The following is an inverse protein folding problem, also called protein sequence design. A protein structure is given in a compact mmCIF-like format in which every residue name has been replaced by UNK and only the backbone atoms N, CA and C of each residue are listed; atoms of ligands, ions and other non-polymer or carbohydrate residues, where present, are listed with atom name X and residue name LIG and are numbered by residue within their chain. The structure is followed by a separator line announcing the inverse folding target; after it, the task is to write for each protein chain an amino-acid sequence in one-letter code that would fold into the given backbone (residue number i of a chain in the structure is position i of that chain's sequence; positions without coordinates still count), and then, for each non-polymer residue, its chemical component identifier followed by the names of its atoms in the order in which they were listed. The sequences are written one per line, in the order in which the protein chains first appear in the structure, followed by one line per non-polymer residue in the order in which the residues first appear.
data_IF_382447853936
#
_entry.id   IF_382447853936
#
_cell.length_a   1.000
_cell.length_b   1.000
_cell.length_c   1.000
_cell.angle_alpha   90.00
_cell.angle_beta   90.00
_cell.angle_gamma   90.00
#
_symmetry.space_group_name_H-M   'P 1'
#
loop_
_entity.id
_entity.type
_entity.pdbx_description
1 polymer ?
#
# COMPACT_ATOMS: atom_id res chain seq x y z
N UNK A 1 14.51 14.27 -10.86
CA UNK A 1 13.41 13.19 -10.55
C UNK A 1 13.68 12.67 -9.13
N UNK A 2 13.58 12.03 -8.72
CA UNK A 2 13.56 11.54 -7.33
C UNK A 2 13.74 10.52 -6.96
N UNK A 3 14.46 9.49 -6.25
CA UNK A 3 14.88 8.29 -6.61
C UNK A 3 14.04 7.54 -5.09
N UNK A 4 13.85 6.41 -4.81
CA UNK A 4 13.33 5.89 -3.99
C UNK A 4 14.59 4.82 -3.76
N UNK A 5 15.82 4.81 -2.98
CA UNK A 5 16.38 3.14 -2.80
C UNK A 5 16.16 2.63 -1.81
N UNK A 6 16.35 1.43 -2.26
CA UNK A 6 15.58 0.44 -0.94
C UNK A 6 17.35 -0.78 -0.97
N UNK A 7 17.18 -2.06 -0.30
CA UNK A 7 18.19 -3.03 -0.39
C UNK A 7 18.28 -3.54 -1.88
N UNK A 8 17.19 -4.01 -2.74
CA UNK A 8 17.29 -4.60 -4.02
C UNK A 8 16.50 -3.86 -4.86
N UNK A 9 16.55 -2.88 -5.06
CA UNK A 9 15.91 -1.77 -6.18
C UNK A 9 16.57 -0.09 -5.54
N UNK A 10 16.92 1.08 -7.59
CA UNK A 10 16.69 2.35 -7.31
C UNK A 10 15.53 2.50 -7.75
N UNK A 11 14.68 3.36 -7.38
CA UNK A 11 13.17 3.60 -7.82
C UNK A 11 12.86 4.49 -8.22
N UNK A 12 12.51 5.10 -9.64
CA UNK A 12 12.29 6.50 -10.07
C UNK A 12 11.24 6.56 -9.58
N UNK A 13 10.46 7.68 -8.92
CA UNK A 13 9.50 8.26 -8.42
C UNK A 13 8.46 9.31 -9.21
N UNK A 14 7.18 9.71 -9.50
CA UNK A 14 6.48 8.68 -8.69
C UNK A 14 6.67 6.89 -9.08
N UNK A 15 5.66 6.11 -8.59
CA UNK A 15 5.93 4.78 -8.82
C UNK A 15 4.39 3.86 -8.13
N UNK A 16 4.30 2.60 -9.19
CA UNK A 16 3.33 2.26 -8.96
C UNK A 16 3.68 0.78 -8.37
N UNK A 17 3.34 -0.03 -7.34
CA UNK A 17 3.66 -1.51 -7.07
C UNK A 17 2.48 -2.15 -7.30
N UNK A 18 2.25 -2.79 -8.14
CA UNK A 18 1.13 -3.89 -8.02
C UNK A 18 1.12 -4.98 -7.08
N UNK A 19 -0.21 -5.26 -6.59
CA UNK A 19 -0.63 -6.28 -5.56
C UNK A 19 -0.20 -7.39 -5.93
N UNK A 20 0.43 -8.24 -4.70
CA UNK A 20 0.86 -9.36 -4.92
C UNK A 20 0.63 -10.11 -3.26
N UNK A 21 -0.15 -10.12 -2.98
CA UNK A 21 -1.16 -10.60 -1.85
C UNK A 21 -0.58 -11.82 -1.22
N UNK A 22 -0.15 -13.11 -1.86
CA UNK A 22 0.09 -14.29 -1.71
C UNK A 22 1.65 -14.49 -2.05
N UNK A 23 2.34 -13.13 -2.35
CA UNK A 23 3.52 -13.69 -3.30
C UNK A 23 3.44 -13.93 -4.51
N UNK A 24 2.54 -13.53 -5.15
CA UNK A 24 2.24 -13.76 -6.45
C UNK A 24 1.28 -12.19 -7.01
N UNK A 25 1.57 -12.58 -8.37
CA UNK A 25 0.66 -11.39 -8.95
C UNK A 25 -0.33 -12.45 -9.45
N UNK A 26 -2.07 -11.97 -9.01
CA UNK A 26 -2.86 -12.45 -9.93
C UNK A 26 -3.44 -12.64 -11.38
N UNK A 27 -2.92 -13.79 -11.54
CA UNK A 27 -3.30 -13.98 -13.13
C UNK A 27 -2.03 -13.31 -14.08
N UNK A 28 -1.08 -13.24 -13.77
CA UNK A 28 0.43 -12.74 -14.26
C UNK A 28 1.30 -13.31 -13.64
N UNK A 29 2.77 -12.75 -13.84
CA UNK A 29 3.41 -13.27 -13.35
C UNK A 29 4.41 -11.93 -13.01
N UNK A 30 5.64 -12.71 -12.50
CA UNK A 30 6.94 -10.85 -12.08
C UNK A 30 7.63 -10.88 -13.10
N UNK A 31 7.62 -11.89 -13.95
CA UNK A 31 8.39 -11.22 -15.18
C UNK A 31 7.44 -10.61 -16.62
N UNK A 32 5.82 -10.43 -16.18
CA UNK A 32 4.90 -9.38 -16.61
C UNK A 32 5.78 -7.54 -15.96
N UNK A 33 5.81 -7.65 -14.67
CA UNK A 33 5.86 -6.89 -14.07
C UNK A 33 7.01 -6.34 -13.99
N UNK A 34 8.31 -6.95 -14.73
CA UNK A 34 9.18 -6.59 -14.90
C UNK A 34 9.38 -6.10 -16.61
N UNK A 35 8.70 -6.61 -17.41
CA UNK A 35 7.98 -6.01 -18.95
C UNK A 35 7.31 -4.90 -18.85
N UNK A 36 6.53 -4.87 -17.53
CA UNK A 36 5.73 -3.40 -17.47
C UNK A 36 6.68 -2.38 -17.05
N UNK A 37 8.06 -2.35 -17.02
CA UNK A 37 8.66 -1.31 -16.09
C UNK A 37 8.44 -1.05 -14.58
N UNK A 38 8.00 -2.20 -13.80
CA UNK A 38 7.82 -1.91 -12.36
C UNK A 38 8.64 -2.43 -12.10
N UNK A 39 9.07 -1.50 -10.59
CA UNK A 39 10.43 -2.00 -10.01
C UNK A 39 10.27 -2.56 -8.65
N UNK A 40 8.91 -2.44 -8.13
CA UNK A 40 8.80 -3.03 -6.88
C UNK A 40 6.96 -4.08 -7.15
N UNK A 41 6.74 -4.70 -5.82
CA UNK A 41 5.61 -4.66 -5.79
C UNK A 41 5.17 -4.53 -4.08
N UNK A 42 3.74 -4.69 -4.17
CA UNK A 42 3.09 -5.05 -2.55
C UNK A 42 3.42 -6.51 -2.15
N UNK A 43 3.01 -6.87 -1.16
CA UNK A 43 2.87 -7.86 -0.53
C UNK A 43 2.19 -8.18 0.83
N UNK A 44 0.65 -8.80 0.75
CA UNK A 44 0.40 -8.90 2.71
C UNK A 44 0.65 -10.03 3.56
N UNK A 45 1.04 -8.74 4.73
CA UNK A 45 1.81 -9.61 5.56
C UNK A 45 0.94 -9.84 6.55
N UNK A 46 -0.07 -10.13 6.93
CA UNK A 46 -1.07 -10.78 7.83
C UNK A 46 -1.04 -11.97 6.38
N UNK A 47 -1.86 -12.27 5.23
CA UNK A 47 -2.10 -13.11 4.71
C UNK A 47 -0.98 -14.37 4.61
N UNK A 48 0.32 -13.51 4.60
CA UNK A 48 1.66 -14.98 4.23
C UNK A 48 2.11 -15.38 5.80
N UNK A 49 1.36 -14.44 6.67
CA UNK A 49 1.95 -15.14 8.07
C UNK A 49 0.43 -16.36 8.28
N UNK A 50 -0.37 -16.26 8.05
CA UNK A 50 -1.42 -17.15 7.60
C UNK A 50 -1.51 -18.65 7.25
N UNK A 51 -0.55 -18.28 5.86
CA UNK A 51 -0.49 -18.88 4.60
C UNK A 51 0.38 -18.45 3.90
N UNK A 52 1.59 -18.99 3.34
CA UNK A 52 2.24 -20.40 4.25
C UNK A 52 2.72 -20.25 5.53
N UNK A 53 2.84 -19.22 5.83
CA UNK A 53 3.97 -18.72 7.04
C UNK A 53 4.91 -18.35 7.36
N UNK A 54 5.53 -17.15 8.14
CA UNK A 54 6.47 -16.46 8.18
C UNK A 54 7.79 -17.51 7.79
N UNK A 55 7.61 -18.15 9.22
CA UNK A 55 8.92 -19.36 9.27
C UNK A 55 9.20 -20.01 8.38
N UNK A 56 8.50 -20.50 6.96
CA UNK A 56 8.80 -20.90 5.91
C UNK A 56 9.62 -20.53 5.08
N UNK A 57 8.77 -19.13 5.05
CA UNK A 57 8.75 -18.23 4.00
C UNK A 57 10.13 -17.71 4.05
N UNK A 58 10.53 -17.34 5.27
CA UNK A 58 12.17 -17.21 5.93
C UNK A 58 12.84 -18.33 5.63
N UNK A 59 12.67 -19.80 5.88
CA UNK A 59 13.82 -20.61 5.44
C UNK A 59 14.12 -20.81 4.03
N UNK A 60 13.15 -20.19 3.02
CA UNK A 60 13.26 -19.91 1.32
C UNK A 60 14.39 -18.75 1.55
N UNK A 61 14.78 -17.93 2.16
CA UNK A 61 15.49 -16.95 1.75
C UNK A 61 14.43 -16.00 1.71
N UNK A 62 13.55 -15.47 2.42
CA UNK A 62 12.64 -14.50 2.46
C UNK A 62 11.80 -14.42 1.18
N UNK A 63 10.73 -13.41 0.90
CA UNK A 63 9.66 -13.55 0.19
C UNK A 63 10.57 -13.27 -1.46
N UNK A 64 11.78 -13.09 -1.48
CA UNK A 64 12.84 -12.27 -2.87
C UNK A 64 12.98 -14.09 -3.17
N UNK A 65 13.62 -14.79 -2.12
CA UNK A 65 13.54 -16.43 -2.16
C UNK A 65 12.60 -17.28 -2.56
N UNK A 66 11.25 -16.88 -1.84
CA UNK A 66 10.16 -17.83 -2.22
C UNK A 66 9.54 -17.85 -3.54
N UNK A 67 9.35 -16.13 -3.90
CA UNK A 67 8.83 -16.08 -5.40
C UNK A 67 9.66 -15.79 -6.40
N UNK A 68 10.72 -15.66 -6.40
CA UNK A 68 12.03 -15.17 -7.61
C UNK A 68 12.04 -13.77 -7.58
N UNK A 69 10.94 -13.24 -7.10
CA UNK A 69 11.03 -11.89 -7.50
C UNK A 69 12.00 -10.92 -7.09
N UNK A 70 12.79 -9.91 -7.88
CA UNK A 70 14.46 -9.27 -7.79
C UNK A 70 14.31 -7.93 -7.55
N UNK A 71 12.52 -7.49 -7.93
CA UNK A 71 12.33 -5.57 -7.32
C UNK A 71 11.94 -5.71 -5.85
N UNK A 72 12.08 -4.54 -5.89
CA UNK A 72 11.58 -3.99 -4.10
C UNK A 72 10.62 -4.32 -3.87
N UNK A 73 10.61 -5.22 -2.74
CA UNK A 73 8.92 -5.48 -2.07
C UNK A 73 8.80 -4.77 -0.71
N UNK A 74 7.74 -4.18 -1.24
CA UNK A 74 6.90 -3.74 0.30
C UNK A 74 5.66 -4.54 0.75
N UNK A 75 5.92 -4.81 2.08
CA UNK A 75 4.84 -5.33 2.62
C UNK A 75 4.41 -4.41 3.70
N UNK A 76 2.92 -4.35 3.72
CA UNK A 76 2.16 -3.96 4.74
C UNK A 76 2.04 -4.30 6.19
N UNK A 77 1.14 -3.28 7.00
CA UNK A 77 1.62 -4.12 8.78
C UNK A 77 0.82 -5.34 9.13
N UNK A 78 -0.14 -5.90 7.70
CA UNK A 78 -1.35 -6.51 8.91
C UNK A 78 -2.82 -6.11 9.49
N UNK A 79 -2.35 -4.58 9.88
CA UNK A 79 -2.79 -4.31 10.86
C UNK A 79 -4.46 -3.73 10.17
N UNK A 80 -4.87 -3.44 8.76
CA UNK A 80 -5.92 -3.13 8.17
C UNK A 80 -6.91 -3.95 7.57
N UNK A 81 -6.17 -5.09 7.79
CA UNK A 81 -6.91 -6.73 7.49
C UNK A 81 -7.02 -7.22 8.96
N UNK A 82 -6.53 -7.13 10.12
CA UNK A 82 -7.28 -7.39 11.53
C UNK A 82 -8.14 -6.35 12.00
N UNK A 83 -8.29 -4.85 11.59
CA UNK A 83 -9.39 -4.13 12.26
C UNK A 83 -10.32 -4.36 11.16
N UNK A 84 -10.17 -4.90 9.84
CA UNK A 84 -12.06 -4.98 9.04
C UNK A 84 -12.26 -5.83 9.42
N UNK A 85 -11.87 -7.63 9.83
CA UNK A 85 -12.27 -8.50 10.19
C UNK A 85 -12.84 -8.69 11.69
N UNK A 86 -11.79 -7.68 12.46
CA UNK A 86 -12.87 -7.77 13.98
C UNK A 86 -13.85 -6.53 13.76
N UNK A 87 -14.12 -5.23 12.74
CA UNK A 87 -15.16 -4.65 12.77
C UNK A 87 -16.60 -5.32 12.34
N UNK A 88 -16.01 -6.10 11.20
CA UNK A 88 -17.23 -6.86 10.70
C UNK A 88 -18.09 -7.78 11.82
N UNK A 89 -17.36 -8.35 12.58
CA UNK A 89 -17.42 -9.69 13.46
C UNK A 89 -16.56 -9.48 14.42
N UNK A 90 -16.58 -8.85 15.51
CA UNK A 90 -15.96 -8.80 17.12
C UNK A 90 -15.94 -10.58 17.68
N UNK A 91 -16.17 -11.19 17.24
CA UNK A 91 -16.23 -12.27 17.52
C UNK A 91 -14.39 -13.14 17.09
N UNK A 92 -14.25 -12.58 15.89
CA UNK A 92 -12.91 -12.39 15.31
C UNK A 92 -11.53 -11.72 16.44
N UNK A 93 -12.07 -10.87 17.21
CA UNK A 93 -11.09 -10.61 18.56
C UNK A 93 -10.99 -8.99 18.61
N UNK A 94 -9.86 -8.57 19.59
CA UNK A 94 -10.11 -6.93 19.73
C UNK A 94 -8.87 -6.37 19.40
N UNK A 95 -9.22 -4.69 19.70
CA UNK A 95 -7.64 -3.94 19.18
C UNK A 95 -7.58 -3.31 20.84
N UNK A 96 -6.81 -4.25 21.65
CA UNK A 96 -6.21 -3.59 22.85
C UNK A 96 -5.13 -2.45 22.95
N UNK A 97 -4.77 -2.00 23.94
CA UNK A 97 -3.55 -0.71 24.07
C UNK A 97 -2.42 -1.22 23.89
N UNK A 98 -1.74 -2.42 24.03
CA UNK A 98 -0.68 -3.35 23.79
C UNK A 98 -0.71 -4.09 22.30
N UNK A 99 -1.44 -4.90 21.76
CA UNK A 99 -1.63 -5.70 21.10
C UNK A 99 -3.23 -5.86 20.13
N UNK A 100 -3.16 -6.59 19.14
CA UNK A 100 -4.38 -7.09 18.86
C UNK A 100 -4.19 -8.67 18.82
N UNK A 101 -5.83 -8.90 19.78
CA UNK A 101 -6.26 -10.40 19.23
C UNK A 101 -6.92 -11.07 18.77
N UNK A 102 -6.63 -11.50 17.78
CA UNK A 102 -6.98 -12.28 16.90
C UNK A 102 -7.10 -13.52 17.00
N UNK A 103 -8.37 -14.06 16.31
CA UNK A 103 -9.02 -15.97 15.92
C UNK A 103 -9.21 -15.74 14.56
N UNK A 104 -7.84 -16.19 13.99
CA UNK A 104 -7.92 -16.52 12.20
C UNK A 104 -9.18 -17.55 12.22
N UNK A 105 -9.61 -18.13 12.55
CA UNK A 105 -10.69 -19.22 11.79
C UNK A 105 -11.86 -19.04 12.87
N UNK A 106 -12.33 -18.31 13.87
CA UNK A 106 -12.98 -18.29 14.78
C UNK A 106 -13.01 -19.24 15.67
N UNK A 107 -11.78 -20.00 15.54
CA UNK A 107 -11.43 -21.42 16.51
C UNK A 107 -10.76 -20.88 17.75
N UNK A 108 -10.37 -21.76 18.25
CA UNK A 108 -9.69 -21.87 20.01
C UNK A 108 -8.47 -21.28 20.03
N UNK A 109 -7.85 -21.12 19.11
CA UNK A 109 -6.54 -20.46 18.71
C UNK A 109 -6.40 -19.24 18.63
N UNK A 110 -5.73 -18.34 19.70
CA UNK A 110 -5.66 -16.82 19.63
C UNK A 110 -4.34 -16.46 19.13
N UNK A 111 -3.98 -15.56 18.55
CA UNK A 111 -2.63 -15.08 17.80
C UNK A 111 -2.37 -13.41 18.85
N UNK A 112 -1.75 -13.46 19.22
CA UNK A 112 -1.42 -12.27 19.95
C UNK A 112 -0.44 -11.71 18.78
N UNK A 113 -1.26 -10.06 18.25
CA UNK A 113 -0.31 -9.58 17.39
C UNK A 113 0.20 -7.88 17.59
N UNK A 114 1.33 -8.02 18.13
CA UNK A 114 1.98 -6.63 18.62
C UNK A 114 2.22 -5.95 17.62
N UNK A 115 2.99 -4.71 17.78
CA UNK A 115 4.28 -4.08 17.09
C UNK A 115 5.31 -4.52 16.77
N UNK A 116 5.67 -5.10 17.95
CA UNK A 116 7.10 -5.66 17.76
C UNK A 116 6.71 -7.41 16.73
N UNK A 117 5.57 -7.51 17.14
CA UNK A 117 5.42 -8.85 16.43
C UNK A 117 5.42 -8.54 14.91
N UNK A 118 4.61 -7.44 14.61
CA UNK A 118 4.33 -6.70 13.43
C UNK A 118 5.99 -6.88 12.31
N UNK A 119 6.84 -6.07 12.95
CA UNK A 119 8.23 -5.91 12.38
C UNK A 119 9.28 -6.88 12.30
N UNK A 120 8.60 -8.07 13.56
CA UNK A 120 9.79 -9.34 13.20
C UNK A 120 9.17 -10.35 12.07
N UNK A 121 7.78 -10.52 11.55
CA UNK A 121 7.33 -10.67 10.81
C UNK A 121 7.94 -10.16 9.29
N UNK A 122 7.53 -8.87 9.35
CA UNK A 122 8.44 -8.33 8.08
C UNK A 122 9.90 -8.32 7.37
N UNK A 123 10.47 -8.06 8.68
CA UNK A 123 12.19 -8.50 8.56
C UNK A 123 12.02 -10.07 8.48
N UNK A 124 11.41 -10.92 8.52
CA UNK A 124 11.93 -12.44 8.63
C UNK A 124 10.97 -12.45 6.89
N UNK A 125 10.46 -11.90 6.52
CA UNK A 125 9.87 -11.81 5.41
C UNK A 125 11.30 -11.18 4.33
N UNK A 126 12.03 -10.62 4.44
CA UNK A 126 13.11 -9.94 4.03
C UNK A 126 12.36 -8.74 3.02
N UNK A 127 11.72 -7.64 3.95
CA UNK A 127 10.97 -6.49 2.76
C UNK A 127 12.33 -5.76 3.03
N UNK A 128 11.41 -5.05 1.88
CA UNK A 128 13.04 -3.80 1.37
C UNK A 128 12.01 -2.66 2.09
N UNK A 129 11.08 -2.67 2.14
CA UNK A 129 9.72 -1.44 3.02
C UNK A 129 8.66 -2.05 3.76
N UNK A 130 8.90 -1.63 4.69
CA UNK A 130 8.19 -2.40 6.34
C UNK A 130 7.27 -1.27 6.52
N UNK A 131 6.48 -1.48 7.06
CA UNK A 131 4.92 -0.48 7.21
C UNK A 131 4.46 -0.80 9.07
N UNK A 132 4.85 0.04 9.64
CA UNK A 132 4.73 0.35 11.16
C UNK A 132 3.40 0.31 11.46
N UNK A 133 2.57 -1.08 12.32
CA UNK A 133 1.52 -1.13 12.97
C UNK A 133 0.92 0.27 13.37
N UNK A 134 -0.41 0.97 12.66
CA UNK A 134 -1.68 1.18 13.15
C UNK A 134 -2.41 0.40 13.32
N UNK A 135 -3.43 1.53 13.92
CA UNK A 135 -4.79 1.66 14.41
C UNK A 135 -6.26 2.36 13.17
N UNK A 136 -6.13 1.22 12.16
CA UNK A 136 -7.42 1.66 11.59
C UNK A 136 -8.42 2.42 11.85
N UNK A 137 -9.24 3.35 11.59
CA UNK A 137 -10.38 3.35 11.73
C UNK A 137 -11.36 3.72 10.66
N UNK A 138 -12.39 3.72 10.86
CA UNK A 138 -14.05 3.98 9.85
C UNK A 138 -13.84 5.76 9.75
N UNK A 139 -14.50 5.97 8.28
CA UNK A 139 -14.77 7.07 8.27
C UNK A 139 -15.95 7.93 8.97
N UNK A 140 -16.87 7.16 9.36
CA UNK A 140 -17.91 7.75 10.38
C UNK A 140 -17.62 6.86 12.08
N UNK A 141 -16.54 6.66 12.09
CA UNK A 141 -16.22 6.70 13.44
C UNK A 141 -16.13 7.51 14.80
N UNK A 142 -16.83 7.74 15.36
CA UNK A 142 -16.73 8.92 16.49
C UNK A 142 -15.28 9.74 16.62
N UNK A 143 -15.16 10.92 16.43
CA UNK A 143 -14.23 11.59 16.80
C UNK A 143 -12.91 11.09 18.20
N UNK A 144 -13.73 10.74 19.16
CA UNK A 144 -13.02 10.28 20.25
C UNK A 144 -11.97 8.82 19.76
N UNK A 145 -12.94 8.06 18.96
CA UNK A 145 -12.52 6.22 18.37
C UNK A 145 -11.03 7.25 17.58
N UNK A 146 -11.22 8.04 16.72
CA UNK A 146 -10.29 8.81 15.96
C UNK A 146 -9.07 9.02 16.80
N UNK A 147 -9.46 9.78 17.88
CA UNK A 147 -8.14 10.38 18.77
C UNK A 147 -7.55 8.89 19.14
N UNK A 148 -8.22 8.12 19.92
CA UNK A 148 -7.19 6.91 20.38
C UNK A 148 -7.05 6.29 19.22
N UNK A 149 -7.55 6.43 17.71
CA UNK A 149 -6.23 5.90 16.96
C UNK A 149 -5.05 6.39 16.90
N UNK A 150 -4.70 7.57 16.58
CA UNK A 150 -3.87 8.21 16.74
C UNK A 150 -2.63 8.12 17.87
N UNK A 151 -3.47 7.83 19.34
CA UNK A 151 -2.44 7.72 20.26
C UNK A 151 -2.20 6.52 20.33
N UNK A 152 -2.74 5.38 19.72
CA UNK A 152 -2.51 4.17 19.44
C UNK A 152 -1.43 3.95 18.68
N UNK A 153 -1.85 4.10 17.48
CA UNK A 153 -0.76 4.43 16.15
C UNK A 153 0.52 4.87 16.92
N UNK A 154 0.48 6.05 17.38
CA UNK A 154 2.10 6.83 17.42
C UNK A 154 2.79 5.90 18.46
N UNK A 155 1.97 5.07 19.45
CA UNK A 155 2.22 4.31 20.74
C UNK A 155 3.10 3.16 20.06
N UNK A 156 2.68 2.62 19.42
CA UNK A 156 2.32 1.58 18.34
C UNK A 156 3.77 1.75 17.53
N UNK A 157 3.63 3.13 17.00
CA UNK A 157 4.93 3.37 15.85
C UNK A 157 6.41 3.35 16.38
N UNK A 158 6.37 3.75 18.14
CA UNK A 158 7.44 3.95 19.09
C UNK A 158 8.23 2.43 18.86
N UNK A 159 7.32 1.83 19.44
CA UNK A 159 7.55 0.11 19.42
C UNK A 159 8.08 -0.47 18.03
N UNK A 160 7.60 -0.03 17.36
CA UNK A 160 7.74 -0.90 16.00
C UNK A 160 9.24 -0.22 15.38
N UNK A 161 9.51 1.05 15.45
CA UNK A 161 10.71 2.02 15.50
C UNK A 161 12.19 1.22 17.01
N UNK A 162 11.72 1.08 17.76
CA UNK A 162 12.38 0.38 18.62
C UNK A 162 13.20 -0.73 17.93
N UNK A 163 12.03 -1.59 17.99
CA UNK A 163 12.44 -2.97 17.27
C UNK A 163 13.14 -3.25 15.65
N UNK A 164 12.31 -2.10 15.03
CA UNK A 164 13.37 -2.17 13.84
C UNK A 164 14.50 -2.08 13.85
N UNK A 165 14.82 -0.94 14.73
CA UNK A 165 16.58 -0.13 15.14
C UNK A 165 16.91 -1.09 15.39
N UNK A 166 16.34 -2.46 16.38
CA UNK A 166 17.03 -3.62 17.14
C UNK A 166 17.50 -4.56 16.38
N UNK A 167 16.83 -5.01 15.37
CA UNK A 167 16.73 -5.75 14.24
C UNK A 167 17.46 -5.42 13.23
N UNK A 168 17.91 -3.99 12.20
CA UNK A 168 18.41 -3.82 11.49
C UNK A 168 19.68 -2.91 11.85
N UNK A 169 20.10 -3.51 13.32
CA UNK A 169 21.42 -2.89 14.13
C UNK A 169 22.46 -3.19 13.48
N UNK A 170 22.70 -4.36 12.49
CA UNK A 170 24.12 -5.23 12.12
C UNK A 170 23.86 -5.19 10.35
N UNK A 171 22.86 -4.82 9.77
CA UNK A 171 22.91 -4.67 8.56
C UNK A 171 23.81 -3.64 7.68
N UNK A 172 24.27 -4.21 6.05
CA UNK A 172 24.58 -3.08 5.98
C UNK A 172 23.96 -2.10 5.14
N UNK A 173 22.98 -2.98 4.73
CA UNK A 173 21.62 -2.66 3.84
C UNK A 173 20.33 -2.50 4.57
N UNK A 174 20.02 -1.75 5.17
CA UNK A 174 19.09 -1.37 5.94
C UNK A 174 17.73 -1.11 5.09
N UNK A 175 16.31 -2.23 5.14
CA UNK A 175 15.46 -1.92 4.68
C UNK A 175 14.58 -0.38 5.22
N UNK A 176 13.80 -0.18 4.55
CA UNK A 176 12.81 1.08 4.78
C UNK A 176 12.02 0.90 6.01
N UNK A 177 11.50 2.11 6.63
CA UNK A 177 10.11 2.01 7.77
C UNK A 177 9.51 2.99 7.84
N UNK A 178 8.43 2.89 7.12
CA UNK A 178 7.26 3.79 6.79
C UNK A 178 6.37 3.65 8.01
N UNK A 179 6.01 5.05 8.34
CA UNK A 179 5.05 5.37 9.43
C UNK A 179 3.32 5.38 8.91
N UNK A 180 2.72 4.95 9.36
CA UNK A 180 0.84 5.68 8.58
C UNK A 180 0.70 7.04 9.31
N UNK A 181 -0.27 7.50 9.12
CA UNK A 181 -0.60 8.94 9.33
C UNK A 181 -2.26 8.94 9.47
N UNK A 182 -2.37 8.59 10.76
CA UNK A 182 -4.05 8.54 10.71
C UNK A 182 -5.12 10.09 11.49
N UNK A 183 -6.12 9.83 11.75
CA UNK A 183 -6.84 11.00 11.93
C UNK A 183 -8.22 11.67 11.24
N UNK A 184 -8.46 10.29 10.47
CA UNK A 184 -9.87 10.16 9.92
C UNK A 184 -9.64 11.48 9.36
N UNK A 185 -10.86 12.37 9.34
CA UNK A 185 -11.44 13.32 8.79
C UNK A 185 -10.65 15.33 9.28
N UNK A 186 -10.90 14.55 10.67
CA UNK A 186 -10.01 16.03 11.64
C UNK A 186 -8.38 16.34 11.07
N UNK A 187 -8.68 17.22 10.58
CA UNK A 187 -7.74 18.37 10.18
C UNK A 187 -5.99 18.22 11.45
N UNK A 188 -6.52 18.44 12.58
CA UNK A 188 -6.00 18.56 13.86
C UNK A 188 -5.48 17.37 13.92
N UNK A 189 -6.15 16.32 14.47
CA UNK A 189 -5.25 14.63 14.52
C UNK A 189 -4.63 14.47 13.61
N UNK A 190 -5.20 14.32 11.97
CA UNK A 190 -3.68 14.61 11.28
C UNK A 190 -2.29 15.11 11.71
N UNK A 191 -2.69 16.33 11.54
CA UNK A 191 -0.90 17.44 12.07
C UNK A 191 -0.84 16.48 13.64
N UNK A 192 -1.35 16.54 14.16
CA UNK A 192 -0.97 15.54 15.50
C UNK A 192 -0.24 14.44 15.41
N UNK A 193 -0.60 13.38 14.53
CA UNK A 193 -0.44 12.32 14.35
C UNK A 193 0.84 12.45 13.76
N UNK A 194 0.96 13.00 12.39
CA UNK A 194 1.76 13.68 11.37
C UNK A 194 3.25 14.08 12.04
N UNK A 195 3.35 14.87 13.32
CA UNK A 195 4.11 15.25 13.95
C UNK A 195 4.80 14.55 14.73
N UNK A 196 4.01 13.94 15.34
CA UNK A 196 4.64 12.95 16.30
C UNK A 196 5.18 12.18 15.66
N UNK A 197 4.55 11.30 14.61
CA UNK A 197 5.12 10.43 13.90
C UNK A 197 6.90 10.77 13.33
N UNK A 198 6.99 12.23 13.06
CA UNK A 198 7.73 12.42 12.45
C UNK A 198 8.94 12.61 13.80
N UNK A 199 8.74 13.01 15.24
CA UNK A 199 9.65 12.58 15.88
C UNK A 199 9.70 11.67 16.18
N UNK A 200 9.13 10.16 16.02
CA UNK A 200 9.55 8.95 15.76
C UNK A 200 10.71 8.68 15.10
N UNK A 201 10.53 9.17 13.66
CA UNK A 201 11.45 9.23 12.46
C UNK A 201 11.76 8.02 11.66
N UNK A 202 10.41 8.16 10.84
CA UNK A 202 10.47 7.16 9.95
C UNK A 202 10.98 8.02 8.25
N UNK A 203 11.03 6.56 7.44
CA UNK A 203 11.72 6.95 6.20
C UNK A 203 10.93 7.29 5.24
N UNK A 204 9.68 7.20 5.80
CA UNK A 204 8.75 7.19 4.44
C UNK A 204 7.00 7.30 5.83
N UNK A 205 5.80 7.95 4.92
CA UNK A 205 4.90 8.02 5.48
C UNK A 205 3.88 7.55 4.62
N UNK A 206 2.99 6.83 4.93
CA UNK A 206 1.61 6.02 4.70
C UNK A 206 0.14 7.13 4.72
N UNK A 207 -0.92 7.18 3.91
CA UNK A 207 -1.86 7.44 4.22
C UNK A 207 -2.57 6.57 4.92
N UNK A 208 -3.05 6.16 6.58
CA UNK A 208 -3.94 5.79 7.03
C UNK A 208 -5.39 6.19 7.00
N UNK A 209 -6.47 5.12 6.63
CA UNK A 209 -7.87 5.32 7.05
C UNK A 209 -8.29 4.92 5.84
N UNK A 210 -9.34 5.52 5.50
CA UNK A 210 -10.61 4.90 4.18
C UNK A 210 -9.99 6.53 3.08
N UNK A 211 -9.64 5.98 1.79
CA UNK A 211 -9.80 7.07 0.76
C UNK A 211 -11.18 7.66 0.30
N UNK A 212 -11.88 6.71 0.20
CA UNK A 212 -13.70 6.85 0.29
C UNK A 212 -14.41 6.79 1.01
N UNK A 213 -15.66 8.00 0.68
CA UNK A 213 -16.66 7.70 1.58
C UNK A 213 -17.72 6.80 1.64
N UNK A 214 -18.65 6.94 2.16
CA UNK A 214 -19.85 5.68 2.37
C UNK A 214 -20.77 5.64 0.72
N UNK A 215 -20.63 6.79 -0.58
CA UNK A 215 -20.84 6.54 -1.21
C UNK A 215 -19.84 5.91 -2.49
N UNK A 216 -18.97 6.22 -2.33
CA UNK A 216 -17.70 4.89 -2.81
C UNK A 216 -17.04 6.79 -3.69
N UNK A 217 -17.31 7.57 -3.26
CA UNK A 217 -16.87 8.99 -3.62
C UNK A 217 -15.32 8.94 -3.50
N UNK A 218 -14.55 9.30 -4.01
CA UNK A 218 -13.01 9.18 -3.52
C UNK A 218 -13.00 10.88 -3.24
N UNK A 219 -12.12 10.88 -2.22
CA UNK A 219 -11.71 11.98 -0.87
C UNK A 219 -10.37 12.45 -0.90
N UNK A 220 -10.25 12.92 -1.65
CA UNK A 220 -9.43 14.15 -2.42
C UNK A 220 -8.58 14.48 -1.07
N UNK A 221 -9.85 15.28 -0.81
CA UNK A 221 -9.45 16.19 0.66
C UNK A 221 -8.58 15.93 1.90
N UNK A 222 -9.38 14.04 2.19
CA UNK A 222 -8.58 13.92 3.25
C UNK A 222 -7.16 13.47 3.20
N UNK A 223 -7.19 13.12 1.93
CA UNK A 223 -5.62 12.91 1.17
C UNK A 223 -4.86 14.06 1.54
N UNK A 224 -5.35 15.55 0.92
CA UNK A 224 -4.54 16.34 0.85
C UNK A 224 -4.26 16.75 2.95
N UNK A 225 -4.56 16.72 3.47
CA UNK A 225 -5.12 17.02 4.91
C UNK A 225 -4.11 15.95 5.55
N UNK A 226 -3.74 14.61 4.55
CA UNK A 226 -3.09 13.70 5.56
C UNK A 226 -1.41 13.83 4.84
N UNK A 227 -1.42 14.77 3.61
CA UNK A 227 -0.14 14.94 2.62
C UNK A 227 0.52 16.28 3.79
N UNK A 228 -0.35 16.97 4.02
CA UNK A 228 0.13 18.51 4.79
C UNK A 228 0.69 17.98 6.03
N UNK A 229 0.24 17.18 6.81
CA UNK A 229 0.49 16.37 8.13
C UNK A 229 1.64 15.66 7.80
N UNK A 230 2.30 15.08 6.44
CA UNK A 230 3.30 14.36 6.44
C UNK A 230 4.79 15.64 6.05
N UNK A 231 6.14 15.06 6.74
CA UNK A 231 7.32 15.96 6.11
C UNK A 231 7.44 15.84 4.76
N UNK A 232 7.66 17.25 4.29
CA UNK A 232 7.47 17.35 2.73
C UNK A 232 8.90 16.84 2.06
N UNK A 233 10.12 16.64 2.65
CA UNK A 233 11.24 15.90 2.20
C UNK A 233 11.20 14.34 2.41
N UNK A 234 9.94 14.00 2.70
CA UNK A 234 9.82 12.63 3.29
C UNK A 234 9.26 11.76 1.78
N UNK A 235 9.08 10.56 1.68
CA UNK A 235 8.25 10.07 0.77
C UNK A 235 6.61 9.79 1.04
N UNK A 236 6.13 10.07 0.58
CA UNK A 236 4.58 10.04 0.61
C UNK A 236 3.32 8.56 0.08
N UNK A 237 3.19 7.94 0.47
CA UNK A 237 2.79 6.77 0.47
C UNK A 237 1.36 6.38 -0.03
N UNK A 238 0.60 6.51 -0.91
CA UNK A 238 -0.57 5.88 -0.99
C UNK A 238 -1.43 4.93 -0.97
N UNK A 239 -1.52 4.24 0.11
CA UNK A 239 -2.14 3.12 0.40
C UNK A 239 -3.29 2.97 -0.38
N UNK A 240 -3.28 1.68 -1.17
CA UNK A 240 -4.68 1.09 -2.06
C UNK A 240 -5.20 2.08 -2.95
N UNK A 241 -4.52 2.97 -3.65
CA UNK A 241 -4.88 3.54 -4.60
C UNK A 241 -4.21 3.41 -6.00
N UNK A 242 -5.61 2.96 -7.14
CA UNK A 242 -4.35 2.88 -8.29
C UNK A 242 -5.20 3.45 -9.68
N UNK A 243 -6.51 4.07 -9.44
CA UNK A 243 -7.19 4.51 -10.55
C UNK A 243 -6.33 5.82 -11.33
N UNK A 244 -6.26 5.39 -12.71
CA UNK A 244 -5.11 6.74 -13.22
C UNK A 244 -5.22 8.13 -12.33
N UNK A 245 -6.88 8.78 -12.49
CA UNK A 245 -7.09 9.92 -12.08
C UNK A 245 -6.92 9.92 -10.55
N UNK A 246 -6.63 9.70 -9.77
CA UNK A 246 -6.35 9.10 -8.41
C UNK A 246 -4.86 9.51 -8.30
N UNK A 247 -4.49 8.53 -9.14
CA UNK A 247 -2.55 8.55 -8.97
C UNK A 247 -2.07 10.28 -9.94
N UNK A 248 -2.56 10.50 -10.61
CA UNK A 248 -2.59 11.99 -11.32
C UNK A 248 -2.90 12.75 -10.13
N UNK A 249 -3.92 12.69 -9.31
CA UNK A 249 -4.72 14.39 -8.32
C UNK A 249 -3.24 13.57 -7.82
N UNK A 250 -3.09 12.97 -6.68
CA UNK A 250 -2.45 12.51 -5.38
C UNK A 250 -0.75 12.71 -5.87
N UNK A 251 -0.23 12.71 -6.74
CA UNK A 251 0.67 13.29 -7.20
C UNK A 251 1.09 14.35 -7.34
N UNK A 252 -0.20 15.24 -7.78
CA UNK A 252 -0.37 16.49 -7.62
C UNK A 252 0.10 17.74 -6.12
N UNK A 253 -0.61 16.70 -5.01
CA UNK A 253 -0.17 17.11 -3.70
C UNK A 253 0.78 16.54 -3.30
N UNK A 254 1.59 15.69 -3.64
CA UNK A 254 2.85 15.44 -3.24
C UNK A 254 3.39 14.06 -3.27
N UNK A 255 2.14 13.41 -3.10
CA UNK A 255 2.58 11.48 -3.24
C UNK A 255 3.46 10.98 -4.14
N UNK A 256 4.27 10.00 -3.95
CA UNK A 256 5.04 9.60 -4.88
C UNK A 256 5.14 8.23 -4.96
N UNK A 257 4.51 7.21 -4.18
CA UNK A 257 4.59 5.59 -3.78
C UNK A 257 3.12 5.69 -3.79
N UNK A 258 2.44 4.72 -4.61
CA UNK A 258 0.97 4.04 -4.74
C UNK A 258 0.85 1.97 -4.86
N UNK A 259 -0.04 1.79 -4.68
CA UNK A 259 -0.93 -0.06 -4.35
C UNK A 259 -1.58 0.26 -4.93
N UNK A 260 -1.79 -0.81 -5.75
CA UNK A 260 -3.40 -1.36 -5.80
C UNK A 260 -3.59 -2.66 -6.67
N UNK A 261 -4.29 -2.94 -6.82
CA UNK A 261 -5.07 -4.68 -7.01
C UNK A 261 -5.91 -4.15 -8.27
N UNK A 262 -6.00 -2.48 -8.70
CA UNK A 262 -7.07 -2.21 -9.81
C UNK A 262 -6.22 -2.47 -10.63
N UNK A 263 -5.11 -2.53 -11.52
CA UNK A 263 -5.21 -3.16 -12.78
C UNK A 263 -4.73 -4.33 -13.11
N UNK A 264 -4.39 -5.22 -12.72
CA UNK A 264 -4.55 -6.29 -12.31
C UNK A 264 -6.09 -7.06 -12.43
N UNK A 265 -6.91 -6.68 -11.73
CA UNK A 265 -8.03 -6.75 -11.27
C UNK A 265 -8.88 -6.66 -12.66
N UNK A 266 -8.71 -4.77 -13.38
CA UNK A 266 -9.21 -4.40 -14.61
C UNK A 266 -9.54 -5.75 -15.62
N UNK A 267 -7.74 -5.99 -15.69
CA UNK A 267 -7.48 -6.78 -16.87
C UNK A 267 -7.82 -8.53 -16.61
N UNK A 268 -7.89 -8.75 -15.35
CA UNK A 268 -9.06 -9.88 -15.56
C UNK A 268 -10.45 -10.13 -16.12
N UNK A 269 -11.20 -8.89 -15.75
CA UNK A 269 -12.59 -8.71 -15.97
C UNK A 269 -11.98 -7.88 -17.49
N UNK A 270 -11.38 -8.11 -17.99
CA UNK A 270 -11.19 -8.39 -19.86
C UNK A 270 -11.78 -6.62 -19.72
N UNK A 271 -11.13 -5.71 -18.98
CA UNK A 271 -11.07 -4.17 -19.17
C UNK A 271 -9.71 -3.54 -19.04
N UNK A 272 -9.00 -3.06 -20.25
CA UNK A 272 -8.38 -2.53 -20.35
C UNK A 272 -8.06 -1.25 -20.15
N UNK A 273 -7.04 -0.26 -20.40
CA UNK A 273 -7.25 1.31 -19.84
C UNK A 273 -6.64 1.59 -21.38
N UNK A 274 -7.45 2.54 -22.01
CA UNK A 274 -6.46 3.52 -22.91
C UNK A 274 -6.63 5.09 -23.06
N UNK A 275 -6.03 5.67 -23.98
CA UNK A 275 -6.39 7.30 -23.84
C UNK A 275 -7.80 7.57 -24.85
N UNK A 276 -8.31 8.69 -24.57
CA UNK A 276 -9.48 8.76 -24.77
C UNK A 276 -9.12 9.81 -25.94
N UNK A 277 -9.83 9.39 -27.59
CA UNK A 277 -9.00 10.04 -28.88
C UNK A 277 -8.97 11.10 -28.93
N UNK A 278 -7.64 11.24 -29.21
CA UNK A 278 -7.06 13.06 -29.49
C UNK A 278 -6.41 13.42 -28.42
N UNK A 279 -6.31 12.40 -26.98
CA UNK A 279 -5.07 12.57 -26.29
C UNK A 279 -3.62 11.79 -26.45
N UNK A 280 -3.49 11.91 -27.73
CA UNK A 280 -1.94 11.19 -28.36
C UNK A 280 -0.60 11.32 -27.35
N UNK A 281 -0.66 12.54 -26.29
CA UNK A 281 0.09 12.97 -25.39
C UNK A 281 0.04 13.04 -24.30
N UNK A 282 0.05 12.16 -23.39
CA UNK A 282 0.15 12.12 -21.88
C UNK A 282 1.04 13.33 -21.51
N UNK A 283 1.81 13.82 -21.92
CA UNK A 283 2.36 15.25 -21.19
C UNK A 283 1.07 16.52 -21.62
N UNK A 284 0.68 16.47 -22.00
CA UNK A 284 -0.78 17.49 -22.42
C UNK A 284 -1.86 17.10 -22.03
N UNK A 285 -2.06 15.97 -20.96
CA UNK A 285 -3.49 15.69 -20.25
C UNK A 285 -3.60 17.04 -19.02
N UNK A 286 -4.13 17.97 -19.44
CA UNK A 286 -5.11 18.86 -18.36
C UNK A 286 -5.55 18.03 -17.54
N UNK A 287 -5.29 18.13 -16.31
CA UNK A 287 -5.70 16.95 -14.70
C UNK A 287 -7.45 17.68 -14.41
N UNK A 288 -7.11 18.92 -14.70
CA UNK A 288 -8.69 19.74 -14.43
C UNK A 288 -10.00 19.22 -15.33
N UNK A 289 -9.63 18.44 -16.53
CA UNK A 289 -10.48 18.53 -17.13
C UNK A 289 -11.45 17.15 -17.23
N UNK A 290 -11.47 15.57 -16.52
CA UNK A 290 -11.96 14.99 -16.28
C UNK A 290 -11.74 13.95 -17.22
N UNK A 291 -11.74 12.99 -17.19
CA UNK A 291 -10.93 11.31 -17.55
C UNK A 291 -10.49 11.50 -19.01
N UNK A 292 -9.08 11.41 -18.95
CA UNK A 292 -8.56 11.12 -20.01
C UNK A 292 -8.09 9.87 -20.65
N UNK A 293 -8.83 8.85 -20.02
CA UNK A 293 -9.26 7.67 -20.52
C UNK A 293 -10.14 6.88 -20.55
N UNK A 294 -10.41 6.07 -21.36
CA UNK A 294 -11.42 5.25 -21.30
C UNK A 294 -11.32 3.40 -20.93
N UNK A 295 -12.45 2.84 -20.93
CA UNK A 295 -11.98 0.97 -21.13
C UNK A 295 -12.01 1.00 -22.42
N UNK A 296 -11.07 -0.07 -22.68
CA UNK A 296 -11.81 -0.73 -23.73
C UNK A 296 -12.03 -1.93 -23.44
N UNK A 297 -13.04 -2.95 -23.75
CA UNK A 297 -13.43 -4.33 -23.82
C UNK A 297 -12.78 -5.26 -24.28
N UNK A 298 -12.33 -6.13 -24.21
CA UNK A 298 -11.37 -6.76 -25.12
C UNK A 298 -12.24 -7.94 -26.00
N UNK A 299 -13.50 -8.36 -24.82
CA UNK A 299 -14.33 -9.24 -25.39
C UNK A 299 -15.28 -8.81 -26.76
N UNK A 300 -15.38 -7.23 -26.35
CA UNK A 300 -16.09 -6.78 -27.64
C UNK A 300 -16.61 -7.26 -28.87
N UNK A 301 -17.56 -7.90 -29.81
CA UNK A 301 -17.18 -8.15 -31.25
C UNK A 301 -16.41 -7.56 -32.12
N UNK A 302 -16.32 -6.30 -31.75
CA UNK A 302 -16.12 -4.94 -32.50
C UNK A 302 -14.37 -5.11 -32.60
N UNK A 303 -13.87 -5.52 -31.74
CA UNK A 303 -12.52 -6.10 -31.76
C UNK A 303 -12.04 -7.16 -32.42
N UNK A 304 -12.82 -7.79 -32.43
CA UNK A 304 -12.55 -9.72 -32.70
C UNK A 304 -11.47 -9.50 -33.93
N UNK A 305 -11.49 -8.15 -34.96
CA UNK A 305 -10.24 -8.63 -35.98
C UNK A 305 -9.60 -7.56 -35.73
N UNK A 306 -9.11 -7.01 -34.57
CA UNK A 306 -8.19 -5.92 -34.55
C UNK A 306 -6.74 -6.85 -34.71
N UNK A 307 -6.24 -6.30 -35.28
CA UNK A 307 -4.43 -7.12 -35.25
C UNK A 307 -3.39 -5.88 -34.53
N UNK A 308 -4.06 -4.42 -34.17
CA UNK A 308 -2.92 -3.06 -34.27
C UNK A 308 -3.01 -3.32 -32.53
N UNK A 309 -1.85 -2.50 -32.24
CA UNK A 309 -1.99 -2.02 -30.94
C UNK A 309 -3.02 -2.24 -30.38
N UNK A 310 -3.75 -1.76 -28.74
CA UNK A 310 -4.79 -1.81 -28.04
C UNK A 310 -4.73 -0.24 -28.13
N UNK A 311 -3.52 0.76 -28.30
CA UNK A 311 -3.29 1.91 -28.32
C UNK A 311 -2.21 2.54 -29.11
N UNK A 312 -2.48 3.16 -30.04
CA UNK A 312 -1.27 3.40 -31.38
C UNK A 312 -0.38 4.10 -30.50
N UNK A 313 -0.75 4.74 -29.23
CA UNK A 313 0.80 5.64 -28.31
C UNK A 313 1.42 4.85 -27.63
N UNK A 314 0.87 3.80 -27.64
CA UNK A 314 1.63 2.81 -26.06
C UNK A 314 2.61 1.91 -27.54
N UNK A 315 3.26 1.47 -26.41
CA UNK A 315 4.79 0.90 -26.46
C UNK A 315 4.54 -0.83 -25.66
N UNK A 316 3.80 -0.73 -25.33
CA UNK A 316 3.56 -2.06 -24.21
C UNK A 316 3.53 -3.24 -24.96
N UNK A 317 3.87 -4.49 -24.54
CA UNK A 317 4.01 -5.81 -24.72
C UNK A 317 2.28 -6.13 -25.14
N UNK A 318 1.30 -5.18 -25.13
CA UNK A 318 0.03 -5.70 -25.53
C UNK A 318 -0.13 -5.54 -27.21
#
# INVERSE_FOLDING_TARGET
MRILTTPSASIPLPAFFPDATYGAIRAGSFEDVDAAGLMGCEMNSYHLMTKPGAKLVKSLGGLHGFTGYRGAILTDSGGFQLYSLIHENPEYGEIRDKEIIFRPDLGREKLTYTPEKCIQVQFQYGSDIMMALDMCTHPDDPLEVQRRSVELTVKWGERCRAEFDKLTKKLDKKPLLFGIVQGGSDPGLRMECGRRLEEIGFDGYGFGGWPLDASGAFRLDILKMAADAMPDHKLKYAMGLGRPEEIAALVDIGYGLFDCVIPTREARHQRLYTWVPGMDNPKGVRRKDGKFYQFLYIMDDTHRREEGPVDPACDCAL
#
